data_IF_663353274143
#
_entry.id   IF_663353274143
#
_cell.length_a   1.000
_cell.length_b   1.000
_cell.length_c   1.000
_cell.angle_alpha   90.00
_cell.angle_beta   90.00
_cell.angle_gamma   90.00
#
_symmetry.space_group_name_H-M   'P 1'
#
loop_
_entity.id
_entity.type
_entity.pdbx_description
1 polymer ?
#
# COMPACT_ATOMS: atom_id res chain seq x y z
N UNK A 1 -1.48 -24.82 -2.15
CA UNK A 1 -1.28 -23.28 -2.23
C UNK A 1 -0.92 -22.82 -1.24
N UNK A 2 0.23 -22.09 -1.12
CA UNK A 2 0.67 -21.27 0.52
C UNK A 2 -0.71 -19.83 0.08
N UNK A 3 -1.16 -19.78 1.02
CA UNK A 3 -2.17 -18.81 1.34
C UNK A 3 -1.48 -17.36 1.13
N UNK A 4 0.07 -17.58 1.94
CA UNK A 4 0.77 -16.21 2.61
C UNK A 4 0.46 -14.99 1.64
N UNK A 5 0.70 -14.90 0.99
CA UNK A 5 0.96 -13.68 -0.15
C UNK A 5 -0.41 -12.69 -0.39
N UNK A 6 -1.83 -13.60 -0.41
CA UNK A 6 -3.43 -13.18 -0.03
C UNK A 6 -3.30 -12.43 1.30
N UNK A 7 -2.74 -13.51 2.49
CA UNK A 7 -2.99 -12.99 3.75
C UNK A 7 -2.30 -11.76 4.12
N UNK A 8 -0.96 -11.46 3.89
CA UNK A 8 -0.62 -10.18 3.40
C UNK A 8 -1.19 -9.13 2.73
N UNK A 9 -1.89 -9.28 1.70
CA UNK A 9 -2.24 -8.19 1.11
C UNK A 9 -3.61 -7.71 1.22
N UNK A 10 -4.41 -8.73 2.05
CA UNK A 10 -5.90 -8.61 2.94
C UNK A 10 -5.16 -7.64 4.54
N UNK A 11 -4.15 -8.05 4.75
CA UNK A 11 -3.56 -7.31 5.84
C UNK A 11 -3.36 -5.84 5.50
N UNK A 12 -1.86 -6.05 4.56
CA UNK A 12 -1.77 -4.21 4.26
C UNK A 12 -3.38 -3.48 3.67
N UNK A 13 -4.14 -4.13 2.71
CA UNK A 13 -5.27 -3.45 2.79
C UNK A 13 -6.63 -3.33 3.60
N UNK A 14 -5.89 -3.74 4.70
CA UNK A 14 -7.29 -4.02 6.07
C UNK A 14 -8.68 -4.41 5.75
N UNK A 15 -8.63 -5.59 5.29
CA UNK A 15 -9.89 -6.30 4.53
C UNK A 15 -10.68 -6.56 5.38
N UNK A 16 -10.16 -6.90 6.83
CA UNK A 16 -10.54 -6.56 7.89
C UNK A 16 -12.02 -5.62 8.67
N UNK A 17 -11.25 -4.41 8.65
CA UNK A 17 -12.08 -3.47 9.31
C UNK A 17 -12.91 -2.26 7.89
N UNK A 18 -11.70 -2.57 6.99
CA UNK A 18 -12.78 -1.93 5.70
C UNK A 18 -12.60 -3.28 4.30
N UNK A 19 -13.73 -4.02 4.77
CA UNK A 19 -14.06 -5.06 3.12
C UNK A 19 -14.04 -4.48 2.13
N UNK A 20 -13.43 -4.96 0.94
CA UNK A 20 -13.90 -4.37 -0.33
C UNK A 20 -13.52 -5.36 -1.25
N UNK A 21 -12.37 -6.33 -1.06
CA UNK A 21 -11.86 -7.47 -2.15
C UNK A 21 -11.97 -8.88 -1.57
N UNK A 22 -12.68 -9.73 -2.56
CA UNK A 22 -12.82 -11.10 -2.81
C UNK A 22 -12.08 -11.69 -2.75
N UNK A 23 -11.50 -12.96 -2.31
CA UNK A 23 -9.97 -13.75 -2.64
C UNK A 23 -9.64 -13.71 -3.53
N UNK A 24 -10.35 -14.01 -5.19
CA UNK A 24 -10.33 -14.06 -6.47
C UNK A 24 -9.66 -12.62 -7.20
N UNK A 25 -10.45 -11.57 -6.60
CA UNK A 25 -10.17 -10.92 -6.72
C UNK A 25 -8.73 -9.87 -6.08
N UNK A 26 -8.15 -10.20 -5.10
CA UNK A 26 -6.96 -10.49 -4.31
C UNK A 26 -5.97 -10.71 -5.61
N UNK A 27 -5.91 -12.06 -5.86
CA UNK A 27 -5.08 -13.01 -5.92
C UNK A 27 -5.05 -12.57 -7.79
N UNK A 28 -6.12 -12.06 -8.44
CA UNK A 28 -5.98 -11.27 -9.60
C UNK A 28 -5.09 -9.92 -9.56
N UNK A 29 -5.28 -9.04 -8.60
CA UNK A 29 -4.86 -8.37 -8.50
C UNK A 29 -3.09 -8.45 -8.05
N UNK A 30 -2.97 -9.50 -7.52
CA UNK A 30 -1.41 -9.92 -7.12
C UNK A 30 -0.80 -10.22 -8.73
N UNK A 31 -1.24 -11.40 -8.98
CA UNK A 31 -1.20 -11.83 -10.32
C UNK A 31 -0.82 -10.94 -11.60
N UNK A 32 -1.56 -9.49 -11.55
CA UNK A 32 -1.47 -8.38 -12.36
C UNK A 32 -0.25 -7.14 -12.16
N UNK A 33 0.50 -7.66 -11.02
CA UNK A 33 1.46 -7.11 -9.99
C UNK A 33 2.54 -7.59 -10.09
N UNK A 34 2.53 -9.01 -10.75
CA UNK A 34 3.70 -9.98 -10.98
C UNK A 34 4.17 -10.72 -10.06
N UNK A 35 3.05 -10.94 -9.17
CA UNK A 35 3.04 -11.20 -7.55
C UNK A 35 4.14 -10.40 -6.75
N UNK A 36 4.16 -9.06 -7.16
CA UNK A 36 4.71 -8.16 -5.99
C UNK A 36 3.84 -7.71 -5.48
N UNK A 37 3.98 -8.40 -3.87
CA UNK A 37 2.99 -7.60 -2.69
C UNK A 37 2.60 -5.96 -2.06
N UNK A 38 4.15 -5.63 -2.76
CA UNK A 38 3.76 -3.97 -2.68
C UNK A 38 2.96 -3.35 -3.10
N UNK A 39 3.72 -3.64 -4.48
CA UNK A 39 3.05 -3.31 -5.85
C UNK A 39 1.35 -3.58 -5.88
N UNK A 40 0.81 -4.46 -5.78
CA UNK A 40 -0.32 -5.16 -5.56
C UNK A 40 -1.01 -4.04 -4.45
N UNK A 41 -0.24 -3.99 -2.85
CA UNK A 41 -0.88 -2.86 -1.75
C UNK A 41 -0.91 -1.86 -2.33
N UNK A 42 -0.51 -1.63 -2.95
CA UNK A 42 -0.39 0.17 -3.60
C UNK A 42 -1.50 0.48 -4.39
N UNK A 43 -1.20 -0.35 -5.26
CA UNK A 43 -2.49 -0.83 -5.94
C UNK A 43 -4.39 -0.26 -5.36
N UNK A 44 -3.86 -1.34 -4.69
CA UNK A 44 -5.48 -1.98 -3.84
C UNK A 44 -5.64 -0.71 -3.17
N UNK A 45 -4.65 0.14 -2.49
CA UNK A 45 -5.23 1.16 -1.99
C UNK A 45 -5.53 2.05 -2.19
N UNK A 46 -5.18 2.30 -3.98
CA UNK A 46 -5.46 3.52 -5.11
C UNK A 46 -7.12 3.01 -5.80
N UNK A 47 -7.50 1.69 -5.97
CA UNK A 47 -8.58 0.91 -5.96
C UNK A 47 -9.47 1.32 -4.51
N UNK A 48 -9.75 1.29 -3.61
CA UNK A 48 -10.03 1.87 -2.39
C UNK A 48 -10.57 3.42 -2.56
N UNK A 49 -9.48 3.61 -2.59
CA UNK A 49 -9.50 5.17 -2.65
C UNK A 49 -10.71 5.61 -3.52
N UNK A 50 -10.62 5.43 -5.11
CA UNK A 50 -11.41 5.58 -6.08
C UNK A 50 -12.98 5.00 -5.82
N UNK A 51 -12.88 4.34 -5.09
CA UNK A 51 -14.67 3.70 -4.76
C UNK A 51 -15.10 4.45 -3.23
N UNK A 52 -14.05 5.06 -2.57
CA UNK A 52 -14.70 5.56 -1.57
C UNK A 52 -14.92 7.05 -1.62
N UNK A 53 -14.59 7.59 -3.22
CA UNK A 53 -14.80 8.77 -3.45
C UNK A 53 -16.10 9.06 -4.37
N UNK A 54 -16.61 8.09 -4.96
CA UNK A 54 -17.93 7.95 -5.96
C UNK A 54 -19.02 7.84 -4.93
N UNK A 55 -19.02 7.71 -3.11
CA UNK A 55 -20.10 7.86 -1.90
C UNK A 55 -20.73 9.18 -1.83
N UNK A 56 -21.52 9.36 -3.24
CA UNK A 56 -21.79 10.64 -3.35
C UNK A 56 -23.60 10.28 -3.45
N UNK A 57 -24.01 10.35 -1.96
CA UNK A 57 -25.48 10.31 -1.93
C UNK A 57 -26.58 10.85 -1.72
N UNK A 58 -27.66 11.25 -2.55
CA UNK A 58 -28.23 12.88 -3.06
C UNK A 58 -27.83 13.97 -2.38
N UNK A 59 -26.29 14.42 -2.90
CA UNK A 59 -25.61 15.55 -3.27
C UNK A 59 -25.34 16.01 -1.33
N UNK A 60 -25.22 15.22 -0.54
CA UNK A 60 -24.12 14.64 0.96
C UNK A 60 -23.12 13.74 0.50
N UNK A 61 -22.08 14.14 0.61
CA UNK A 61 -20.93 13.64 0.74
C UNK A 61 -21.08 13.51 2.44
N UNK A 62 -20.76 12.29 2.02
CA UNK A 62 -20.07 11.10 3.37
C UNK A 62 -18.64 11.22 3.69
N UNK A 63 -17.91 11.18 4.92
CA UNK A 63 -16.26 11.18 5.31
C UNK A 63 -16.02 10.31 4.40
N UNK A 64 -15.43 11.02 3.29
CA UNK A 64 -14.56 9.79 2.48
C UNK A 64 -13.10 9.46 3.32
N UNK A 65 -13.11 8.32 2.94
CA UNK A 65 -11.53 8.09 3.28
C UNK A 65 -10.68 7.78 2.52
N UNK A 66 -10.63 8.76 0.64
CA UNK A 66 -9.79 8.84 -0.11
C UNK A 66 -8.63 9.10 0.50
N UNK A 67 -8.11 10.29 1.80
CA UNK A 67 -6.88 11.04 1.77
C UNK A 67 -6.32 9.45 2.65
N UNK A 68 -6.97 8.82 3.60
CA UNK A 68 -6.22 7.70 4.08
C UNK A 68 -5.75 6.73 3.18
N UNK A 69 -6.74 6.28 2.09
CA UNK A 69 -5.90 5.11 1.53
C UNK A 69 -4.57 5.58 0.48
N UNK A 70 -4.64 6.81 0.21
CA UNK A 70 -3.81 7.43 -0.70
C UNK A 70 -2.39 7.74 0.24
N UNK A 71 -2.61 8.01 1.36
CA UNK A 71 -1.57 8.18 2.12
C UNK A 71 -0.76 6.58 2.31
N UNK A 72 -1.98 6.31 2.55
CA UNK A 72 -1.48 4.46 2.96
C UNK A 72 -0.71 3.82 1.50
N UNK A 73 -1.02 4.03 0.28
CA UNK A 73 -0.40 3.88 -1.18
C UNK A 73 0.95 4.14 -1.02
N UNK A 74 1.10 5.87 -0.73
CA UNK A 74 2.57 6.14 -1.09
C UNK A 74 3.42 5.49 0.36
N UNK A 75 3.29 4.49 1.10
CA UNK A 75 3.65 3.80 2.12
C UNK A 75 4.97 2.47 1.38
N UNK A 76 4.12 2.30 0.34
CA UNK A 76 4.40 0.96 -0.83
C UNK A 76 5.26 1.53 -1.70
N UNK A 77 5.26 2.73 -1.72
CA UNK A 77 6.81 3.31 -2.80
C UNK A 77 7.70 3.48 -2.14
N UNK A 78 7.57 4.08 -1.11
CA UNK A 78 9.15 4.10 -0.53
C UNK A 78 10.21 3.55 -0.49
N UNK A 79 10.34 2.10 -1.03
CA UNK A 79 11.14 1.24 -1.01
C UNK A 79 11.94 1.13 -2.61
N UNK A 80 11.85 2.15 -3.56
CA UNK A 80 12.81 2.79 -4.04
C UNK A 80 13.75 3.36 -3.87
N UNK A 81 14.87 2.74 -3.22
CA UNK A 81 15.85 3.23 -2.70
C UNK A 81 15.85 4.88 -1.87
N UNK A 82 16.55 4.56 -0.80
CA UNK A 82 16.43 5.88 -0.02
C UNK A 82 17.84 6.03 -0.95
N UNK A 83 18.38 7.08 -1.54
CA UNK A 83 19.14 7.61 -2.44
C UNK A 83 20.33 7.90 -1.00
N UNK A 84 21.36 7.23 -1.32
CA UNK A 84 22.61 7.34 0.04
C UNK A 84 23.03 8.83 0.38
N UNK A 85 21.97 8.85 1.83
CA UNK A 85 22.31 10.17 2.38
C UNK A 85 23.01 10.42 3.74
N UNK A 86 23.78 8.85 4.18
CA UNK A 86 24.36 8.93 5.14
C UNK A 86 26.18 8.86 4.69
N UNK A 87 26.89 9.74 4.50
CA UNK A 87 28.06 10.08 4.62
C UNK A 87 27.96 10.43 5.84
N UNK A 88 28.50 8.87 6.50
CA UNK A 88 28.95 8.63 8.20
C UNK A 88 30.73 9.00 7.84
N UNK A 89 30.91 10.04 7.30
CA UNK A 89 32.11 10.06 7.90
C UNK A 89 32.79 10.34 9.30
N UNK A 90 33.16 8.81 10.07
CA UNK A 90 33.77 8.81 11.07
C UNK A 90 35.34 8.28 10.81
N UNK A 91 35.75 10.19 11.08
CA UNK A 91 37.29 9.83 10.74
C UNK A 91 37.68 9.47 12.02
N UNK A 92 38.23 8.50 11.81
CA UNK A 92 38.90 7.39 13.16
C UNK A 92 40.25 8.51 13.79
N UNK A 93 39.82 8.86 15.25
CA UNK A 93 40.65 10.01 15.83
C UNK A 93 42.30 8.97 16.06
N UNK A 94 42.52 8.05 15.67
CA UNK A 94 44.20 7.87 15.43
C UNK A 94 45.07 6.99 15.09
N UNK A 95 46.07 8.11 15.06
CA UNK A 95 47.27 7.48 13.98
C UNK A 95 48.53 8.99 13.87
N UNK A 96 49.26 8.95 15.08
CA UNK A 96 50.35 9.38 14.98
C UNK A 96 50.94 10.77 15.55
#
# INVERSE_FOLDING_TARGET
MDRLPIDFLKFNLQEREYPYFEDDELELLLESNDGDIKKASHQGCILKAAADDKLEVAGIKLSSNREYWLTLAETFNVTAEPGNGYITSMKRVDGW
#
